data_IF_172913395536
#
_entry.id   IF_172913395536
#
_cell.length_a   1.000
_cell.length_b   1.000
_cell.length_c   1.000
_cell.angle_alpha   90.00
_cell.angle_beta   90.00
_cell.angle_gamma   90.00
#
_symmetry.space_group_name_H-M   'P 1'
#
loop_
_entity.id
_entity.type
_entity.pdbx_description
1 polymer ?
#
# COMPACT_ATOMS: atom_id res chain seq x y z
N UNK A 1 8.16 44.59 -31.81
CA UNK A 1 7.65 44.68 -30.42
C UNK A 1 8.67 44.92 -29.23
N UNK A 2 7.87 45.65 -28.44
CA UNK A 2 8.76 46.52 -27.39
C UNK A 2 9.51 45.83 -26.85
N UNK A 3 10.59 46.07 -26.35
CA UNK A 3 11.66 45.33 -25.03
C UNK A 3 10.82 44.81 -24.21
N UNK A 4 10.05 45.23 -23.43
CA UNK A 4 9.00 44.55 -22.35
C UNK A 4 8.02 43.61 -22.43
N UNK A 5 7.73 43.61 -23.82
CA UNK A 5 7.06 42.56 -24.09
C UNK A 5 7.88 41.82 -24.69
N UNK A 6 9.02 41.48 -25.13
CA UNK A 6 10.03 40.07 -25.39
C UNK A 6 9.79 39.34 -23.65
N UNK A 7 10.47 40.50 -22.74
CA UNK A 7 10.59 39.60 -21.56
C UNK A 7 9.76 39.06 -21.12
N UNK A 8 8.57 39.81 -21.05
CA UNK A 8 6.89 39.35 -20.86
C UNK A 8 6.72 37.70 -21.46
N UNK A 9 6.81 37.66 -22.79
CA UNK A 9 6.58 36.44 -23.11
C UNK A 9 7.83 35.49 -22.79
N UNK A 10 8.97 36.10 -22.75
CA UNK A 10 9.95 35.15 -21.45
C UNK A 10 9.53 34.70 -20.56
N UNK A 11 9.06 35.46 -19.45
CA UNK A 11 8.79 35.30 -18.41
C UNK A 11 7.96 34.21 -18.42
N UNK A 12 6.46 34.74 -19.27
CA UNK A 12 5.40 33.53 -19.64
C UNK A 12 5.93 32.56 -19.98
N UNK A 13 6.67 31.70 -21.28
CA UNK A 13 7.29 30.91 -21.91
C UNK A 13 7.58 29.83 -20.39
N UNK A 14 8.73 30.81 -19.41
CA UNK A 14 9.22 30.08 -18.42
C UNK A 14 8.29 29.29 -17.32
N UNK A 15 7.55 30.41 -17.07
CA UNK A 15 6.45 29.96 -15.94
C UNK A 15 5.34 28.51 -16.53
N UNK A 16 5.04 29.10 -18.06
CA UNK A 16 3.98 27.58 -18.43
C UNK A 16 5.43 26.30 -18.50
N UNK A 17 6.62 26.35 -18.92
CA UNK A 17 7.42 25.22 -18.61
C UNK A 17 7.54 24.69 -17.24
N UNK A 18 7.76 25.52 -16.26
CA UNK A 18 7.75 25.36 -14.80
C UNK A 18 6.25 24.46 -14.63
N UNK A 19 5.40 24.97 -14.95
CA UNK A 19 3.87 24.70 -14.27
C UNK A 19 3.88 23.18 -14.85
N UNK A 20 3.79 23.33 -16.47
CA UNK A 20 4.20 21.81 -16.63
C UNK A 20 4.76 20.82 -15.87
N UNK A 21 6.26 21.04 -16.17
CA UNK A 21 6.91 20.08 -15.39
C UNK A 21 6.26 20.08 -13.95
N UNK A 22 6.13 20.89 -13.09
CA UNK A 22 5.27 20.23 -11.91
C UNK A 22 3.86 19.73 -11.75
N UNK A 23 3.19 20.08 -13.00
CA UNK A 23 2.32 19.55 -12.82
C UNK A 23 2.00 18.00 -13.54
N UNK A 24 3.20 17.27 -14.00
CA UNK A 24 3.67 16.16 -14.49
C UNK A 24 4.19 15.37 -13.34
N UNK A 25 4.83 16.67 -12.43
CA UNK A 25 5.69 15.74 -11.64
C UNK A 25 4.52 16.07 -9.80
N UNK A 26 3.18 16.12 -10.28
CA UNK A 26 2.57 16.20 -9.15
C UNK A 26 2.32 15.54 -8.19
N UNK A 27 2.25 14.53 -8.31
CA UNK A 27 2.28 13.17 -7.18
C UNK A 27 3.47 13.04 -6.65
N UNK A 28 4.51 13.07 -7.00
CA UNK A 28 6.24 13.12 -6.30
C UNK A 28 6.15 14.28 -5.72
N UNK A 29 6.07 15.70 -5.95
CA UNK A 29 5.16 16.88 -5.07
C UNK A 29 4.91 16.83 -3.95
N UNK A 30 3.85 15.69 -4.21
CA UNK A 30 2.77 15.86 -3.36
C UNK A 30 3.20 15.15 -1.83
N UNK A 31 3.53 13.89 -2.38
CA UNK A 31 4.37 13.05 -1.66
C UNK A 31 5.86 13.38 -0.88
N UNK A 32 6.40 14.19 -1.80
CA UNK A 32 7.57 14.85 -0.96
C UNK A 32 7.17 16.38 -0.28
N UNK A 33 6.17 16.72 -0.33
CA UNK A 33 5.30 17.23 0.63
C UNK A 33 4.80 16.74 1.80
N UNK A 34 4.01 16.00 1.80
CA UNK A 34 3.83 14.65 2.81
C UNK A 34 4.89 14.56 3.45
N UNK A 35 5.68 14.02 3.41
CA UNK A 35 7.00 13.06 3.35
C UNK A 35 7.66 14.08 4.26
N UNK A 36 8.08 15.53 4.34
CA UNK A 36 8.59 16.89 4.50
C UNK A 36 7.61 17.09 5.94
N UNK A 37 6.31 16.99 5.71
CA UNK A 37 5.74 17.95 6.74
C UNK A 37 5.18 16.74 7.38
N UNK A 38 5.13 15.16 7.05
CA UNK A 38 4.59 14.01 8.11
C UNK A 38 5.57 13.40 8.91
N UNK A 39 5.53 13.68 10.58
CA UNK A 39 6.02 12.61 11.15
C UNK A 39 5.40 11.50 11.02
N UNK A 40 6.08 10.33 10.93
CA UNK A 40 5.53 9.09 10.83
C UNK A 40 5.95 8.73 12.14
N UNK A 41 4.81 8.81 13.43
CA UNK A 41 5.34 8.22 14.39
C UNK A 41 5.18 6.58 14.86
N UNK A 42 5.80 5.98 14.25
CA UNK A 42 5.74 4.55 14.52
C UNK A 42 6.21 4.43 16.01
N UNK A 43 4.74 3.63 16.90
CA UNK A 43 5.15 3.26 18.09
C UNK A 43 5.81 2.36 18.21
N UNK A 44 6.63 2.19 19.31
CA UNK A 44 7.22 1.20 19.50
C UNK A 44 6.28 -0.19 19.49
N UNK A 45 7.05 -1.35 19.48
CA UNK A 45 6.42 -2.44 19.24
C UNK A 45 5.74 -2.80 20.43
N UNK A 46 4.52 -3.23 20.60
CA UNK A 46 4.11 -3.85 21.95
C UNK A 46 3.53 -5.24 21.57
N UNK A 47 3.92 -6.13 22.53
CA UNK A 47 3.75 -7.17 22.28
C UNK A 47 2.67 -7.91 22.69
N UNK A 48 1.96 -8.18 21.86
CA UNK A 48 0.90 -8.95 22.20
C UNK A 48 0.62 -10.11 22.82
N UNK A 49 0.14 -10.45 23.91
CA UNK A 49 -0.41 -11.04 24.76
C UNK A 49 -0.74 -12.28 24.16
N UNK A 50 -0.22 -12.86 23.21
CA UNK A 50 -1.42 -14.38 22.49
C UNK A 50 -1.81 -15.70 24.04
N UNK A 51 -3.00 -16.00 23.79
CA UNK A 51 -3.55 -16.87 24.44
C UNK A 51 -3.03 -17.82 23.78
N UNK A 52 -2.32 -18.78 25.26
CA UNK A 52 -1.30 -20.01 25.03
C UNK A 52 -2.62 -20.50 24.36
N UNK A 53 -2.30 -22.03 23.37
CA UNK A 53 -3.27 -23.33 23.06
C UNK A 53 -2.40 -24.31 24.06
N UNK A 54 -3.27 -25.40 24.40
CA UNK A 54 -2.72 -25.97 25.60
C UNK A 54 -1.60 -26.76 25.05
N UNK A 55 -0.62 -27.16 25.74
CA UNK A 55 0.74 -27.60 26.09
C UNK A 55 1.01 -28.57 24.91
N UNK A 56 -0.37 -29.81 24.50
CA UNK A 56 -0.56 -30.41 23.89
C UNK A 56 -1.65 -30.59 23.27
N UNK A 57 -1.82 -31.19 22.10
CA UNK A 57 -2.85 -31.68 21.22
C UNK A 57 -3.86 -32.67 22.00
N UNK A 58 -5.05 -32.65 22.06
CA UNK A 58 -5.81 -33.97 22.87
C UNK A 58 -5.99 -35.02 21.78
N UNK A 59 -5.98 -35.07 20.48
CA UNK A 59 -6.08 -35.59 19.23
C UNK A 59 -5.20 -36.47 18.93
N UNK A 60 -4.38 -37.14 18.54
CA UNK A 60 -3.33 -37.56 17.58
C UNK A 60 -3.19 -37.20 16.26
N UNK A 61 -2.40 -36.91 15.46
CA UNK A 61 -2.03 -36.17 14.18
C UNK A 61 -3.00 -36.39 13.24
N UNK A 62 -3.50 -37.70 13.23
CA UNK A 62 -4.32 -38.15 11.75
C UNK A 62 -5.52 -38.11 11.97
N UNK A 63 -5.99 -37.64 13.27
CA UNK A 63 -7.49 -37.39 13.84
C UNK A 63 -7.86 -35.97 14.02
N UNK A 64 -7.01 -35.07 13.42
CA UNK A 64 -6.61 -33.92 14.26
C UNK A 64 -7.51 -32.99 13.03
N UNK A 65 -8.51 -32.11 12.95
CA UNK A 65 -8.79 -31.33 11.61
C UNK A 65 -7.67 -30.44 11.00
N UNK A 66 -7.60 -29.91 10.15
CA UNK A 66 -6.63 -29.03 9.56
C UNK A 66 -6.69 -27.81 10.38
N UNK A 67 -5.69 -27.11 10.80
CA UNK A 67 -5.55 -25.73 11.25
C UNK A 67 -5.86 -24.58 10.40
N UNK A 68 -6.62 -23.79 10.49
CA UNK A 68 -7.12 -22.49 9.53
C UNK A 68 -6.86 -21.08 9.99
N UNK A 69 -5.39 -20.68 9.18
CA UNK A 69 -4.91 -19.35 9.79
C UNK A 69 -5.47 -18.39 8.81
N UNK A 70 -6.90 -17.85 9.73
CA UNK A 70 -6.87 -16.56 8.99
C UNK A 70 -6.31 -15.66 8.56
N UNK A 71 -6.15 -14.93 7.98
CA UNK A 71 -5.03 -13.38 8.42
C UNK A 71 -6.21 -12.39 7.45
N UNK A 72 -6.31 -11.50 7.97
CA UNK A 72 -6.58 -9.95 7.57
C UNK A 72 -5.66 -8.70 7.24
N UNK A 73 -5.60 -8.22 6.58
CA UNK A 73 -5.30 -6.93 6.28
C UNK A 73 -6.38 -5.80 6.45
N UNK A 74 -5.87 -4.28 6.80
CA UNK A 74 -6.99 -3.71 7.46
C UNK A 74 -6.17 -2.63 6.12
N UNK A 75 -7.04 -1.76 5.59
CA UNK A 75 -7.11 -1.07 4.18
C UNK A 75 -6.00 -1.44 3.55
N UNK A 76 -5.82 -2.39 3.23
CA UNK A 76 -4.84 -3.29 1.90
C UNK A 76 -5.50 -3.25 0.51
N UNK A 77 -5.65 -2.44 -0.31
CA UNK A 77 -5.52 -2.29 -1.72
C UNK A 77 -5.12 -3.86 -2.54
N UNK A 78 -5.97 -4.19 -3.31
CA UNK A 78 -5.86 -5.41 -4.15
C UNK A 78 -4.36 -4.73 -4.89
N UNK A 79 -4.04 -4.20 -5.31
CA UNK A 79 -2.74 -3.40 -6.61
C UNK A 79 -1.61 -3.73 -5.50
N UNK A 80 -1.65 -3.03 -4.10
CA UNK A 80 -0.55 -3.10 -3.20
C UNK A 80 0.23 -4.08 -3.44
N UNK A 81 0.00 -5.54 -3.44
CA UNK A 81 1.14 -6.29 -3.31
C UNK A 81 1.54 -6.62 -4.70
N UNK A 82 3.27 -7.30 -4.56
CA UNK A 82 3.68 -7.40 -5.70
C UNK A 82 3.01 -8.63 -7.22
N UNK A 83 2.56 -9.19 -6.50
CA UNK A 83 1.43 -10.28 -7.41
C UNK A 83 0.55 -9.42 -8.33
N UNK A 84 -0.29 -8.57 -7.63
CA UNK A 84 -0.97 -7.42 -8.16
C UNK A 84 -0.63 -6.12 -9.12
N UNK A 85 0.72 -5.82 -8.71
CA UNK A 85 1.35 -4.43 -9.57
C UNK A 85 1.80 -3.61 -8.41
N UNK A 86 2.08 -4.00 -7.39
CA UNK A 86 3.07 -2.99 -6.16
C UNK A 86 3.22 -1.63 -5.72
N UNK A 87 1.04 -1.22 -6.12
CA UNK A 87 1.28 -0.29 -5.32
C UNK A 87 1.47 0.74 -6.11
N UNK A 88 1.15 2.00 -5.05
CA UNK A 88 1.84 3.57 -5.48
C UNK A 88 3.22 3.27 -5.36
N UNK A 89 3.79 2.41 -4.83
CA UNK A 89 5.45 2.53 -4.56
C UNK A 89 5.83 1.44 -6.24
N UNK A 90 5.33 1.22 -7.28
CA UNK A 90 5.21 0.87 -8.41
C UNK A 90 6.64 -0.77 -7.96
N UNK A 91 6.11 -1.49 -7.50
CA UNK A 91 6.95 -2.66 -7.19
C UNK A 91 8.02 -2.73 -6.13
N UNK A 92 8.42 -0.90 -5.60
CA UNK A 92 9.45 -1.07 -4.79
C UNK A 92 9.26 -1.13 -3.13
N UNK A 93 8.49 -2.05 -2.71
CA UNK A 93 7.91 -2.68 -1.87
C UNK A 93 7.66 -4.15 -1.98
N UNK A 94 8.18 -5.11 -2.02
CA UNK A 94 8.24 -6.21 -2.13
C UNK A 94 7.41 -7.18 -1.46
N UNK A 95 6.71 -8.17 -1.80
CA UNK A 95 5.77 -9.06 -0.56
C UNK A 95 6.03 -9.98 -0.62
N UNK A 96 7.62 -10.73 -0.76
CA UNK A 96 7.83 -11.95 -1.24
C UNK A 96 7.25 -13.39 -0.53
N UNK A 97 6.95 -12.86 0.70
CA UNK A 97 6.05 -14.34 1.44
C UNK A 97 4.64 -14.57 1.20
N UNK A 98 3.96 -13.26 1.14
CA UNK A 98 2.50 -13.14 0.12
C UNK A 98 2.73 -13.86 -1.26
N UNK A 99 2.94 -13.14 -2.04
CA UNK A 99 3.37 -13.48 -3.39
C UNK A 99 4.04 -15.34 -3.73
N UNK A 100 4.82 -15.82 -2.11
CA UNK A 100 5.01 -17.72 -2.47
C UNK A 100 3.51 -17.63 -2.18
N UNK A 101 3.05 -17.26 -0.97
CA UNK A 101 1.35 -17.78 -0.79
C UNK A 101 0.52 -17.81 -2.04
N UNK A 102 0.37 -16.78 -2.68
CA UNK A 102 0.18 -16.91 -4.02
C UNK A 102 0.04 -18.04 -5.33
N UNK A 103 1.49 -18.38 -5.14
CA UNK A 103 2.35 -19.01 -6.01
C UNK A 103 1.75 -20.31 -5.79
N UNK A 104 2.57 -20.80 -4.49
CA UNK A 104 1.93 -22.07 -3.79
C UNK A 104 0.08 -22.57 -3.80
N UNK A 105 -0.57 -21.64 -3.70
CA UNK A 105 -2.21 -21.39 -3.74
C UNK A 105 -3.20 -20.78 -4.29
N UNK A 106 -3.85 -20.73 -4.02
CA UNK A 106 -5.52 -20.22 -4.78
C UNK A 106 -5.11 -18.43 -4.88
N UNK A 107 -5.75 -18.13 -6.16
CA UNK A 107 -5.85 -16.73 -5.92
C UNK A 107 -6.76 -16.20 -6.57
N UNK A 108 -7.46 -15.45 -5.82
CA UNK A 108 -9.04 -15.15 -6.20
C UNK A 108 -8.93 -13.52 -6.69
N UNK A 109 -9.31 -13.24 -7.96
CA UNK A 109 -9.16 -11.55 -8.61
C UNK A 109 -10.34 -11.14 -8.82
N UNK A 110 -11.57 -11.75 -8.45
CA UNK A 110 -13.04 -11.00 -8.14
C UNK A 110 -13.44 -11.16 -6.49
N UNK A 111 -12.66 -11.12 -5.38
CA UNK A 111 -12.91 -10.97 -4.30
C UNK A 111 -13.22 -9.54 -3.58
N UNK A 112 -15.00 -9.15 -3.70
CA UNK A 112 -15.19 -7.78 -3.51
C UNK A 112 -15.69 -8.00 -1.73
N UNK A 113 -15.46 -6.69 -0.70
CA UNK A 113 -15.77 -6.91 0.10
C UNK A 113 -17.24 -6.32 0.50
N UNK A 114 -18.22 -7.20 1.45
CA UNK A 114 -19.41 -6.43 1.87
C UNK A 114 -19.60 -5.25 1.87
N UNK A 115 -18.76 -4.42 2.47
CA UNK A 115 -19.12 -3.07 2.70
C UNK A 115 -17.52 -2.13 2.44
N UNK A 116 -17.44 -1.06 1.96
CA UNK A 116 -16.35 -0.47 1.76
C UNK A 116 -15.86 0.21 3.04
N UNK A 117 -16.37 0.33 4.45
CA UNK A 117 -16.17 0.59 5.82
C UNK A 117 -15.68 -0.61 6.62
N UNK A 118 -14.83 -0.13 7.82
CA UNK A 118 -14.13 -1.54 8.26
C UNK A 118 -14.92 -2.23 9.49
N UNK A 119 -16.03 -1.51 10.00
CA UNK A 119 -16.99 -2.25 10.70
C UNK A 119 -18.18 -3.18 9.86
N UNK A 120 -18.77 -2.54 8.83
CA UNK A 120 -19.84 -3.42 8.25
C UNK A 120 -18.88 -4.36 6.88
N UNK A 121 -17.60 -4.51 7.26
CA UNK A 121 -16.38 -5.24 6.18
C UNK A 121 -16.13 -6.33 7.05
N UNK A 122 -15.95 -6.39 8.18
CA UNK A 122 -15.70 -7.78 9.09
C UNK A 122 -16.87 -8.57 9.52
#
# INVERSE_FOLDING_TARGET
MKRWQKILLGVAVVAIGLGTVAYLNRITLLLAYVSYRGSIEVAANRPVPWQEGPARAELPPAERPPNIVFILFDDLGINDLSTFGGGVADGRVPTPHIDRLAAEGAIFTQAYAGNATCSPSR
#
